data_IF_014325813969
#
_entry.id   IF_014325813969
#
_cell.length_a   1.000
_cell.length_b   1.000
_cell.length_c   1.000
_cell.angle_alpha   90.00
_cell.angle_beta   90.00
_cell.angle_gamma   90.00
#
_symmetry.space_group_name_H-M   'P 1'
#
loop_
_entity.id
_entity.type
_entity.pdbx_description
1 polymer ?
#
# COMPACT_ATOMS: atom_id res chain seq x y z
N UNK A 1 -15.82 43.09 42.39
CA UNK A 1 -16.45 42.28 41.50
C UNK A 1 -16.08 40.44 41.52
N UNK A 2 -17.53 40.32 42.26
CA UNK A 2 -18.04 39.38 41.03
C UNK A 2 -17.30 38.24 40.08
N UNK A 3 -17.06 37.11 40.52
CA UNK A 3 -18.33 35.68 41.62
C UNK A 3 -17.86 34.55 40.90
N UNK A 4 -17.22 33.42 41.90
CA UNK A 4 -16.75 32.43 41.52
C UNK A 4 -18.64 31.53 41.14
N UNK A 5 -18.70 30.94 40.23
CA UNK A 5 -19.49 30.32 39.50
C UNK A 5 -19.01 28.43 38.99
N UNK A 6 -19.04 27.97 40.26
CA UNK A 6 -18.94 26.19 39.80
C UNK A 6 -20.02 25.69 39.20
N UNK A 7 -19.78 24.50 38.55
CA UNK A 7 -20.77 23.69 37.83
C UNK A 7 -19.96 21.84 37.69
N UNK A 8 -20.05 21.52 38.47
CA UNK A 8 -19.85 20.28 38.98
C UNK A 8 -21.50 19.67 38.32
N UNK A 9 -21.31 18.54 37.36
CA UNK A 9 -22.52 17.61 37.18
C UNK A 9 -22.25 16.55 36.83
N UNK A 10 -22.23 15.36 38.43
CA UNK A 10 -22.39 14.45 37.79
C UNK A 10 -23.87 13.91 37.88
N UNK A 11 -24.03 12.87 36.86
CA UNK A 11 -25.26 12.12 37.28
C UNK A 11 -25.30 10.97 36.56
N UNK A 12 -24.51 9.53 37.61
CA UNK A 12 -24.68 8.18 37.77
C UNK A 12 -26.18 7.89 37.25
N UNK A 13 -26.06 6.63 37.22
CA UNK A 13 -27.45 5.69 37.09
C UNK A 13 -28.37 5.58 36.01
N UNK A 14 -28.17 4.25 35.41
CA UNK A 14 -29.04 3.38 35.25
C UNK A 14 -28.08 1.97 35.98
N UNK A 15 -28.77 1.40 37.11
CA UNK A 15 -28.10 -0.03 37.64
C UNK A 15 -29.21 -1.23 36.91
N UNK A 16 -28.27 -2.47 37.01
CA UNK A 16 -28.98 -3.57 37.71
C UNK A 16 -30.06 -4.53 36.02
N UNK A 17 -29.73 -5.74 35.93
CA UNK A 17 -28.77 -6.68 36.71
C UNK A 17 -29.93 -8.21 36.54
N UNK A 18 -29.89 -9.35 36.27
CA UNK A 18 -30.38 -10.64 36.51
C UNK A 18 -29.35 -11.78 35.34
N UNK A 19 -28.18 -12.19 36.01
CA UNK A 19 -28.22 -13.78 37.57
C UNK A 19 -28.83 -14.68 37.10
N UNK A 20 -27.76 -15.59 37.29
CA UNK A 20 -27.61 -17.47 37.19
C UNK A 20 -28.36 -18.30 36.30
N UNK A 21 -27.19 -19.24 35.81
CA UNK A 21 -26.93 -20.54 36.31
C UNK A 21 -26.08 -20.88 35.78
N UNK A 22 -25.26 -21.34 36.55
CA UNK A 22 -24.61 -22.98 37.15
C UNK A 22 -24.12 -23.87 36.29
N UNK A 23 -22.93 -24.38 37.26
CA UNK A 23 -21.66 -25.76 36.62
C UNK A 23 -22.43 -27.27 36.21
N UNK A 24 -22.49 -27.34 35.53
CA UNK A 24 -21.75 -28.99 35.77
C UNK A 24 -20.65 -29.61 35.00
N UNK A 25 -19.54 -29.63 35.23
CA UNK A 25 -18.48 -31.28 34.74
C UNK A 25 -18.82 -32.37 34.31
N UNK A 26 -18.26 -32.82 33.63
CA UNK A 26 -17.69 -34.14 33.75
C UNK A 26 -16.68 -34.82 32.08
N UNK A 27 -15.59 -34.71 32.30
CA UNK A 27 -14.57 -35.62 31.14
C UNK A 27 -14.50 -37.16 31.43
N UNK A 28 -13.82 -37.69 30.76
CA UNK A 28 -14.16 -38.12 29.47
C UNK A 28 -14.34 -39.89 29.64
N UNK A 29 -14.90 -41.04 29.08
CA UNK A 29 -14.86 -42.00 28.96
C UNK A 29 -14.50 -43.04 27.77
N UNK A 30 -13.71 -43.85 27.20
CA UNK A 30 -13.13 -44.65 26.16
C UNK A 30 -13.64 -45.59 26.05
N UNK A 31 -13.42 -46.37 24.75
CA UNK A 31 -13.48 -47.31 23.84
C UNK A 31 -15.09 -48.29 23.04
N UNK A 32 -14.95 -48.92 22.05
CA UNK A 32 -14.34 -49.62 21.75
C UNK A 32 -14.38 -49.62 20.18
N UNK A 33 -13.11 -50.01 19.63
CA UNK A 33 -12.60 -50.46 18.24
C UNK A 33 -13.87 -51.50 17.84
N UNK A 34 -14.27 -50.76 16.80
CA UNK A 34 -14.38 -52.38 15.59
C UNK A 34 -13.76 -52.04 14.40
N UNK A 35 -12.98 -52.43 14.00
CA UNK A 35 -12.11 -53.31 12.67
C UNK A 35 -13.60 -53.41 11.90
N UNK A 36 -13.99 -52.63 10.84
CA UNK A 36 -14.11 -53.15 9.79
C UNK A 36 -13.45 -52.75 8.29
N UNK A 37 -13.14 -53.57 7.55
CA UNK A 37 -12.69 -54.08 6.31
C UNK A 37 -12.89 -52.72 5.36
N UNK A 38 -12.66 -52.07 4.36
CA UNK A 38 -12.32 -51.85 2.96
C UNK A 38 -14.08 -51.84 1.94
N UNK A 39 -14.45 -50.67 2.12
CA UNK A 39 -15.01 -50.57 0.69
C UNK A 39 -14.83 -49.24 -0.05
N UNK A 40 -14.73 -49.25 -1.55
CA UNK A 40 -14.02 -48.68 -2.01
C UNK A 40 -14.99 -47.59 -2.41
N UNK A 41 -14.09 -46.14 -1.79
CA UNK A 41 -14.84 -44.85 -1.98
C UNK A 41 -14.08 -43.96 -3.19
N UNK A 42 -14.31 -44.11 -4.49
CA UNK A 42 -14.15 -42.86 -5.14
C UNK A 42 -13.08 -41.93 -4.81
N UNK A 43 -11.95 -41.82 -5.45
CA UNK A 43 -11.06 -40.62 -5.32
C UNK A 43 -11.92 -39.63 -6.70
N UNK A 44 -12.74 -38.54 -5.93
CA UNK A 44 -12.84 -37.19 -6.39
C UNK A 44 -11.88 -36.79 -6.69
N UNK A 45 -11.18 -36.49 -8.38
CA UNK A 45 -10.37 -35.33 -8.55
C UNK A 45 -10.88 -34.10 -7.84
N UNK A 46 -9.82 -33.74 -7.27
CA UNK A 46 -9.03 -32.35 -6.63
C UNK A 46 -8.79 -31.88 -8.40
N UNK A 47 -9.85 -31.68 -8.43
CA UNK A 47 -9.95 -30.29 -10.08
C UNK A 47 -8.47 -29.19 -9.24
N UNK A 48 -6.98 -29.68 -9.47
CA UNK A 48 -6.44 -28.60 -9.13
C UNK A 48 -6.75 -27.51 -9.90
N UNK A 49 -7.24 -26.46 -9.86
CA UNK A 49 -7.28 -25.24 -10.29
C UNK A 49 -5.76 -25.11 -10.37
N UNK A 50 -6.18 -24.70 -11.90
CA UNK A 50 -4.70 -24.42 -12.76
C UNK A 50 -4.71 -22.99 -12.42
N UNK A 51 -3.64 -23.06 -10.94
CA UNK A 51 -2.73 -21.72 -10.81
C UNK A 51 -1.99 -21.25 -12.17
N UNK A 52 -2.81 -20.13 -12.95
CA UNK A 52 -2.09 -19.96 -14.14
C UNK A 52 -1.13 -18.61 -13.33
N UNK A 53 0.09 -19.14 -13.74
CA UNK A 53 1.37 -18.47 -13.53
C UNK A 53 1.25 -16.94 -14.21
N UNK A 54 0.43 -16.15 -13.48
CA UNK A 54 0.45 -14.66 -13.95
C UNK A 54 1.48 -14.48 -14.29
N UNK A 55 2.01 -14.74 -15.63
CA UNK A 55 3.59 -13.99 -15.93
C UNK A 55 3.77 -12.37 -15.85
N UNK A 56 4.38 -12.05 -14.66
CA UNK A 56 4.65 -10.59 -14.67
C UNK A 56 5.01 -9.74 -15.81
N UNK A 57 3.83 -9.72 -16.78
CA UNK A 57 4.35 -9.03 -17.49
C UNK A 57 4.49 -7.30 -16.99
N UNK A 58 5.21 -6.99 -16.53
CA UNK A 58 5.83 -5.59 -16.49
C UNK A 58 6.06 -4.44 -17.22
N UNK A 59 4.89 -3.59 -17.21
CA UNK A 59 4.71 -2.82 -18.11
C UNK A 59 6.54 -1.50 -18.34
N UNK A 60 6.89 -1.89 -18.54
CA UNK A 60 8.10 -1.13 -18.67
C UNK A 60 7.83 1.05 -18.94
N UNK A 61 8.35 1.61 -18.40
CA UNK A 61 8.29 3.01 -18.15
C UNK A 61 8.21 3.68 -20.08
N UNK A 62 7.80 4.83 -20.85
CA UNK A 62 8.47 5.28 -21.44
C UNK A 62 9.72 5.59 -21.79
N UNK A 63 10.64 6.07 -20.80
CA UNK A 63 12.01 6.65 -21.41
C UNK A 63 12.40 5.27 -20.03
N UNK A 64 13.43 5.17 -20.37
CA UNK A 64 14.34 4.54 -19.93
C UNK A 64 15.15 4.96 -18.79
N UNK A 65 14.89 4.41 -17.25
CA UNK A 65 16.06 5.34 -16.38
C UNK A 65 17.48 4.59 -16.83
N UNK A 66 18.62 5.38 -16.96
CA UNK A 66 20.27 4.98 -16.84
C UNK A 66 20.40 4.69 -15.40
N UNK A 67 21.26 3.59 -15.96
CA UNK A 67 22.00 3.30 -14.16
C UNK A 67 22.99 3.99 -13.73
N UNK A 68 23.14 3.98 -13.12
CA UNK A 68 24.50 4.47 -11.99
C UNK A 68 25.56 4.91 -12.99
N UNK A 69 25.43 6.42 -12.98
CA UNK A 69 26.94 6.89 -13.26
C UNK A 69 27.53 7.07 -12.49
N UNK A 70 29.23 6.06 -12.39
CA UNK A 70 30.21 6.42 -11.45
C UNK A 70 30.93 7.57 -11.68
N UNK A 71 30.25 8.78 -12.64
CA UNK A 71 31.05 9.92 -12.86
C UNK A 71 30.49 11.16 -11.93
N UNK A 72 28.89 10.70 -11.19
CA UNK A 72 28.54 11.51 -10.77
C UNK A 72 27.83 11.33 -9.51
N UNK A 73 28.52 12.30 -8.46
CA UNK A 73 28.18 12.63 -7.20
C UNK A 73 27.40 13.32 -6.63
N UNK A 74 25.67 12.65 -7.17
CA UNK A 74 24.45 13.61 -6.71
C UNK A 74 24.34 13.88 -4.99
N UNK A 75 25.14 13.21 -4.55
CA UNK A 75 25.09 14.18 -2.92
C UNK A 75 25.65 15.46 -2.52
N UNK A 76 26.82 15.52 -3.33
CA UNK A 76 27.31 16.99 -3.62
C UNK A 76 27.25 17.93 -5.09
N UNK A 77 26.82 16.96 -5.75
CA UNK A 77 25.95 18.38 -7.23
C UNK A 77 25.54 19.09 -6.71
N UNK A 78 26.38 20.32 -7.28
CA UNK A 78 24.97 21.90 -7.10
C UNK A 78 23.94 21.39 -7.93
N UNK A 79 22.78 22.13 -7.46
CA UNK A 79 21.24 21.88 -7.33
C UNK A 79 21.06 22.56 -8.56
N UNK A 80 20.77 22.47 -10.22
CA UNK A 80 19.86 23.38 -11.09
C UNK A 80 18.59 23.04 -11.40
N UNK A 81 17.47 23.54 -11.47
CA UNK A 81 16.16 23.79 -11.15
C UNK A 81 15.91 22.45 -12.30
N UNK A 82 16.39 23.06 -13.43
CA UNK A 82 16.28 22.23 -14.82
C UNK A 82 16.35 20.90 -14.66
N UNK A 83 17.93 20.81 -14.17
CA UNK A 83 18.54 18.94 -14.06
C UNK A 83 17.43 18.18 -12.79
N UNK A 84 16.93 19.02 -11.47
CA UNK A 84 16.16 18.60 -10.60
C UNK A 84 14.69 18.13 -11.56
N UNK A 85 14.13 18.97 -12.38
CA UNK A 85 12.93 18.65 -12.96
C UNK A 85 13.06 17.19 -13.79
N UNK A 86 14.29 17.43 -15.17
CA UNK A 86 14.40 16.74 -15.67
C UNK A 86 14.48 15.03 -14.99
N UNK A 87 15.13 14.85 -13.60
CA UNK A 87 15.42 13.86 -12.83
C UNK A 87 13.90 13.62 -12.24
N UNK A 88 13.30 14.32 -11.87
CA UNK A 88 11.90 14.62 -11.12
C UNK A 88 10.95 13.83 -12.14
N UNK A 89 11.12 14.47 -13.50
CA UNK A 89 9.83 14.07 -14.92
C UNK A 89 10.52 12.26 -14.85
N UNK A 90 11.89 11.60 -15.09
CA UNK A 90 12.46 10.89 -15.02
C UNK A 90 11.86 9.49 -14.19
N UNK A 91 12.52 10.11 -12.97
CA UNK A 91 12.33 8.74 -11.79
C UNK A 91 10.74 8.76 -11.39
N UNK A 92 9.80 10.18 -10.98
CA UNK A 92 8.39 9.89 -10.79
C UNK A 92 7.82 10.29 -11.39
N UNK A 93 7.53 11.42 -12.35
CA UNK A 93 6.37 11.92 -13.26
C UNK A 93 6.09 10.78 -13.99
N UNK A 94 6.81 10.24 -14.61
CA UNK A 94 6.47 9.76 -15.84
C UNK A 94 5.55 8.28 -15.55
N UNK A 95 5.89 7.66 -14.02
CA UNK A 95 4.93 6.70 -13.39
C UNK A 95 3.79 7.26 -12.76
N UNK A 96 3.22 8.41 -12.12
CA UNK A 96 2.39 8.66 -12.05
C UNK A 96 1.32 8.91 -13.33
N UNK A 97 1.76 9.55 -14.69
CA UNK A 97 1.42 9.95 -15.70
C UNK A 97 1.04 7.92 -16.22
N UNK A 98 1.74 7.47 -16.65
CA UNK A 98 1.67 6.27 -16.68
C UNK A 98 1.33 5.05 -15.51
N UNK A 99 0.34 4.88 -14.70
CA UNK A 99 0.60 4.10 -13.42
C UNK A 99 0.85 2.61 -13.80
N UNK A 100 0.67 1.99 -15.24
CA UNK A 100 0.61 0.73 -15.16
C UNK A 100 2.02 0.46 -15.12
N UNK A 101 2.90 1.38 -15.48
CA UNK A 101 4.67 0.99 -15.24
C UNK A 101 4.98 1.18 -13.44
N UNK A 102 4.32 1.55 -12.47
CA UNK A 102 4.70 1.42 -11.19
C UNK A 102 5.14 0.39 -10.83
N UNK A 103 4.62 -0.81 -10.88
CA UNK A 103 5.33 -1.76 -10.81
C UNK A 103 6.63 -2.10 -10.95
N UNK A 104 7.06 -1.97 -12.12
CA UNK A 104 8.14 -1.55 -12.95
C UNK A 104 9.26 -0.31 -11.89
N UNK A 105 8.88 0.14 -11.83
CA UNK A 105 9.65 1.24 -10.75
C UNK A 105 9.38 1.04 -9.41
N UNK A 106 8.91 0.15 -8.92
CA UNK A 106 9.46 -0.22 -7.82
C UNK A 106 10.07 -1.43 -7.48
N UNK A 107 10.23 -2.40 -8.45
CA UNK A 107 11.58 -3.15 -8.68
C UNK A 107 12.50 -2.92 -9.11
N UNK A 108 12.99 -2.03 -9.79
CA UNK A 108 13.95 -1.03 -9.93
C UNK A 108 14.75 -0.07 -9.32
N UNK A 109 15.33 -0.26 -8.17
CA UNK A 109 15.76 0.78 -7.43
C UNK A 109 16.77 2.03 -8.13
N UNK A 110 15.92 3.20 -7.38
CA UNK A 110 17.02 4.26 -7.95
C UNK A 110 18.35 4.39 -7.95
N UNK A 111 19.18 4.81 -8.75
CA UNK A 111 20.35 5.31 -8.56
C UNK A 111 21.20 5.84 -7.49
N UNK A 112 22.33 5.68 -7.08
CA UNK A 112 22.96 6.19 -5.63
C UNK A 112 22.73 7.57 -5.36
N UNK A 113 22.21 8.57 -4.74
CA UNK A 113 22.01 9.64 -4.35
C UNK A 113 21.06 10.45 -5.16
N UNK A 114 20.67 9.96 -6.27
CA UNK A 114 19.43 10.22 -6.83
C UNK A 114 18.26 11.17 -6.26
N UNK A 115 18.02 9.80 -5.18
CA UNK A 115 16.92 10.09 -4.26
C UNK A 115 16.73 11.32 -3.11
N UNK A 116 18.59 11.69 -2.79
CA UNK A 116 18.50 12.35 -2.10
C UNK A 116 18.29 14.18 -2.56
N UNK A 117 18.96 13.68 -4.03
CA UNK A 117 18.85 15.00 -4.75
C UNK A 117 17.60 15.35 -4.83
N UNK A 118 16.89 13.96 -5.25
CA UNK A 118 15.17 14.92 -5.74
C UNK A 118 14.16 15.27 -4.72
N UNK A 119 14.50 14.63 -3.06
CA UNK A 119 14.07 15.07 -2.24
C UNK A 119 14.80 16.35 -1.97
N UNK A 120 15.96 17.15 -1.91
CA UNK A 120 16.48 18.63 -1.95
C UNK A 120 15.68 19.21 -2.49
N UNK A 121 15.25 19.12 -3.77
CA UNK A 121 14.60 20.09 -5.05
C UNK A 121 13.24 19.77 -4.57
N UNK A 122 12.49 19.40 -4.23
CA UNK A 122 11.15 19.22 -3.69
C UNK A 122 11.19 20.42 -2.63
N UNK A 123 12.04 20.66 -1.69
CA UNK A 123 12.11 21.63 -0.59
C UNK A 123 12.70 23.14 -1.11
N UNK A 124 13.30 23.33 -2.50
CA UNK A 124 13.78 24.30 -3.13
C UNK A 124 12.74 25.08 -4.30
N UNK A 125 12.45 24.06 -5.35
CA UNK A 125 11.97 24.30 -6.42
C UNK A 125 10.39 23.78 -6.29
N UNK A 126 9.87 22.77 -5.74
CA UNK A 126 8.30 22.85 -5.75
C UNK A 126 7.60 23.77 -5.39
N UNK A 127 6.76 23.66 -6.01
CA UNK A 127 5.83 24.95 -6.16
C UNK A 127 4.11 24.56 -6.53
N UNK A 128 3.49 24.52 -6.01
CA UNK A 128 2.37 24.04 -5.82
C UNK A 128 1.19 24.84 -6.75
N UNK A 129 1.42 26.12 -7.31
CA UNK A 129 0.66 26.96 -8.58
C UNK A 129 0.94 26.47 -10.01
N UNK A 130 2.13 25.50 -10.15
CA UNK A 130 2.72 25.12 -11.24
C UNK A 130 2.43 24.07 -11.50
N UNK A 131 1.98 23.14 -10.44
CA UNK A 131 1.98 22.26 -10.26
C UNK A 131 0.62 21.16 -10.43
N UNK A 132 -0.21 20.16 -11.13
CA UNK A 132 -1.42 19.41 -11.31
C UNK A 132 -2.18 18.81 -9.93
N UNK A 133 -0.68 18.19 -9.30
CA UNK A 133 -0.81 16.83 -8.21
C UNK A 133 -0.34 17.70 -6.93
N UNK A 134 -0.31 16.91 -6.28
CA UNK A 134 -0.37 17.61 -4.53
C UNK A 134 1.20 17.17 -4.28
N UNK A 135 2.31 17.46 -3.86
CA UNK A 135 3.61 17.22 -3.31
C UNK A 135 3.38 15.61 -2.98
N UNK A 136 2.79 15.58 -2.11
CA UNK A 136 2.69 14.22 -1.23
C UNK A 136 2.33 13.28 -1.93
N UNK A 137 1.90 12.98 -2.83
CA UNK A 137 1.75 11.97 -4.11
C UNK A 137 2.95 11.67 -4.83
N UNK A 138 3.80 12.96 -4.66
CA UNK A 138 5.03 12.72 -5.73
C UNK A 138 6.25 11.96 -4.79
N UNK A 139 6.08 12.65 -3.86
CA UNK A 139 7.49 12.38 -2.25
C UNK A 139 6.63 10.69 -2.16
N UNK A 140 5.29 10.80 -2.08
CA UNK A 140 4.80 9.65 -1.53
C UNK A 140 5.44 8.18 -2.45
N UNK A 141 5.68 8.21 -4.01
CA UNK A 141 6.08 7.18 -4.51
C UNK A 141 7.71 7.35 -4.27
N UNK A 142 8.43 8.51 -4.40
CA UNK A 142 10.11 8.56 -3.85
C UNK A 142 10.02 7.50 -2.51
N UNK A 143 9.22 8.20 -1.45
CA UNK A 143 10.07 7.59 -0.18
C UNK A 143 8.88 5.37 -0.41
N UNK A 144 8.20 5.36 -1.41
CA UNK A 144 8.03 4.05 -2.02
C UNK A 144 9.06 3.21 -2.40
N UNK A 145 9.82 3.53 -3.42
CA UNK A 145 11.08 3.63 -4.24
C UNK A 145 11.91 3.05 -3.28
N UNK A 146 12.43 4.48 -2.27
CA UNK A 146 13.24 4.12 -1.28
C UNK A 146 13.15 3.55 -0.13
N UNK A 147 12.31 2.68 -0.23
CA UNK A 147 11.74 1.20 0.93
C UNK A 147 11.61 2.52 2.48
N UNK A 148 11.21 3.58 2.18
CA UNK A 148 10.84 4.35 3.53
C UNK A 148 9.59 4.36 4.24
N UNK A 149 8.93 3.64 4.61
CA UNK A 149 7.54 2.65 4.66
C UNK A 149 7.23 4.39 5.79
N UNK A 150 7.49 4.53 6.94
CA UNK A 150 6.96 5.86 7.71
C UNK A 150 6.29 6.98 6.74
N UNK A 151 7.62 7.24 5.91
CA UNK A 151 7.42 8.83 5.19
C UNK A 151 6.71 8.50 4.32
N UNK A 152 6.17 7.17 3.34
CA UNK A 152 5.44 6.80 2.53
C UNK A 152 3.59 6.89 3.12
N UNK A 153 3.47 6.27 4.42
CA UNK A 153 2.10 6.17 5.52
C UNK A 153 1.52 7.92 5.81
N UNK A 154 3.07 8.83 6.15
CA UNK A 154 2.52 9.85 6.30
C UNK A 154 2.18 10.64 4.79
N UNK A 155 3.32 10.70 3.65
CA UNK A 155 2.40 11.28 2.33
C UNK A 155 1.22 10.56 2.51
N UNK A 156 0.86 9.69 2.49
CA UNK A 156 -0.69 8.88 2.51
C UNK A 156 -1.56 9.56 3.37
N UNK A 157 -1.53 9.79 4.60
CA UNK A 157 -2.35 10.60 5.43
C UNK A 157 -2.59 12.06 5.00
N UNK A 158 -1.58 12.64 4.68
CA UNK A 158 -1.75 13.87 3.91
C UNK A 158 -2.03 13.87 2.46
N UNK A 159 -2.44 13.28 1.53
CA UNK A 159 -3.18 13.22 0.37
C UNK A 159 -4.71 12.58 0.60
N UNK A 160 -5.04 11.86 1.55
CA UNK A 160 -6.26 11.56 2.47
C UNK A 160 -6.80 12.81 3.17
N UNK A 161 -6.23 13.58 3.54
CA UNK A 161 -6.78 14.51 4.07
C UNK A 161 -6.77 15.84 3.57
N UNK A 162 -6.17 15.72 2.24
CA UNK A 162 -7.21 16.59 1.08
C UNK A 162 -8.32 16.46 0.54
N UNK A 163 -8.71 15.25 0.79
CA UNK A 163 -9.78 14.09 0.26
C UNK A 163 -8.96 12.92 -0.87
N UNK A 164 -9.96 11.84 -0.46
CA UNK A 164 -10.26 10.53 -0.61
C UNK A 164 -10.18 10.72 -3.00
N UNK A 165 -9.41 10.84 -3.16
CA UNK A 165 -10.05 11.59 -5.10
C UNK A 165 -8.61 10.44 -5.84
N UNK A 166 -8.66 10.61 -7.18
CA UNK A 166 -7.75 10.00 -8.15
C UNK A 166 -6.40 10.16 -7.18
N UNK A 167 -5.63 11.14 -6.51
CA UNK A 167 -4.05 11.30 -5.61
C UNK A 167 -4.42 10.38 -5.14
N UNK A 168 -5.18 10.21 -3.85
CA UNK A 168 -5.23 9.06 -2.79
C UNK A 168 -5.31 7.72 -3.18
N UNK A 169 -6.52 7.27 -4.55
CA UNK A 169 -6.27 5.90 -4.68
C UNK A 169 -5.14 5.78 -5.36
N UNK A 170 -4.58 6.78 -6.15
CA UNK A 170 -2.71 6.22 -6.99
C UNK A 170 -1.69 5.66 -5.79
N UNK A 171 -2.16 6.56 -4.63
CA UNK A 171 -0.76 6.74 -3.62
C UNK A 171 -1.15 5.71 -2.96
N UNK A 172 -2.67 5.18 -2.86
CA UNK A 172 -2.95 3.71 -1.90
C UNK A 172 -2.09 2.76 -2.51
N UNK A 173 -2.55 2.14 -4.21
CA UNK A 173 -2.53 1.34 -4.65
C UNK A 173 -0.68 1.27 -4.87
N UNK A 174 0.44 2.67 -4.85
CA UNK A 174 1.63 2.57 -4.59
C UNK A 174 2.16 1.90 -3.25
N UNK A 175 1.33 2.47 -2.07
CA UNK A 175 1.42 1.97 -1.11
C UNK A 175 1.71 0.40 -1.01
N UNK A 176 0.46 -0.01 -1.10
CA UNK A 176 -0.51 -1.77 -1.41
C UNK A 176 1.04 -2.38 -1.70
N UNK A 177 1.27 -1.74 -3.25
CA UNK A 177 2.50 -2.88 -3.91
C UNK A 177 3.96 -2.78 -2.80
N UNK A 178 4.27 -1.49 -2.31
CA UNK A 178 5.24 -1.24 -1.39
C UNK A 178 5.42 -2.51 -0.39
N UNK A 179 3.99 -2.04 0.49
CA UNK A 179 4.04 -3.37 1.60
C UNK A 179 3.91 -4.35 0.94
N UNK A 180 3.37 -4.94 0.05
CA UNK A 180 3.93 -6.39 -0.65
C UNK A 180 5.43 -7.13 -1.36
N UNK A 181 6.22 -6.00 -1.77
CA UNK A 181 7.15 -6.00 -1.57
C UNK A 181 8.30 -6.37 -0.78
N UNK A 182 7.97 -5.40 0.71
CA UNK A 182 8.50 -5.31 1.58
C UNK A 182 7.77 -6.35 2.76
N UNK A 183 7.31 -7.63 2.08
CA UNK A 183 6.85 -9.24 2.81
C UNK A 183 5.50 -8.30 4.02
N UNK A 184 4.82 -7.02 3.90
CA UNK A 184 4.19 -6.36 4.95
C UNK A 184 2.81 -7.24 4.20
N UNK A 185 2.66 -7.92 3.65
CA UNK A 185 0.98 -8.45 3.02
C UNK A 185 0.08 -8.48 4.02
N UNK A 186 0.00 -8.39 5.21
CA UNK A 186 -1.25 -8.28 5.45
C UNK A 186 -1.72 -7.12 5.80
N UNK A 187 -0.74 -5.68 5.44
CA UNK A 187 -1.02 -4.57 5.85
C UNK A 187 -1.32 -4.22 3.73
N UNK A 188 -1.30 -4.60 3.07
CA UNK A 188 -1.42 -4.31 1.69
C UNK A 188 -2.68 -5.04 1.94
N UNK A 189 -2.92 -6.17 2.11
CA UNK A 189 -4.08 -6.68 2.28
C UNK A 189 -5.42 -5.60 3.02
N UNK A 190 -4.80 -5.40 3.97
CA UNK A 190 -5.80 -4.50 4.76
C UNK A 190 -6.21 -3.13 4.03
N UNK A 191 -4.99 -2.73 3.40
CA UNK A 191 -5.59 -1.32 2.50
C UNK A 191 -5.97 -1.63 1.80
N UNK A 192 -5.88 -2.70 0.96
CA UNK A 192 -6.88 -3.14 -0.86
C UNK A 192 -7.84 -3.30 -0.02
N UNK A 193 -8.60 -3.74 0.91
CA UNK A 193 -10.09 -4.32 1.33
C UNK A 193 -10.86 -3.05 1.91
N UNK A 194 -9.88 -2.14 2.92
CA UNK A 194 -10.76 -0.83 3.30
C UNK A 194 -11.01 0.25 2.21
N UNK A 195 -9.45 0.47 1.18
CA UNK A 195 -10.07 1.33 0.52
C UNK A 195 -10.76 0.99 -1.00
N UNK A 196 -11.13 -0.36 -0.79
CA UNK A 196 -11.56 -1.00 -2.19
C UNK A 196 -10.85 -0.71 -3.26
N UNK A 197 -9.69 -1.10 -3.67
CA UNK A 197 -8.82 -0.78 -4.72
C UNK A 197 -9.50 -0.94 -6.31
N UNK A 198 -10.03 -2.22 -6.08
CA UNK A 198 -10.58 -2.81 -7.40
C UNK A 198 -11.61 -2.18 -8.05
N UNK A 199 -12.08 -1.39 -6.96
CA UNK A 199 -13.56 -0.34 -7.42
C UNK A 199 -12.96 0.73 -7.52
N UNK A 200 -12.37 1.56 -6.70
CA UNK A 200 -11.85 3.42 -6.88
C UNK A 200 -10.90 3.12 -7.55
N UNK A 201 -9.74 2.83 -7.64
CA UNK A 201 -9.36 2.46 -9.15
C UNK A 201 -9.63 3.16 -10.55
N UNK A 202 -10.12 2.37 -11.12
CA UNK A 202 -11.40 2.64 -12.29
C UNK A 202 -12.27 3.41 -12.29
N UNK A 203 -12.81 3.90 -11.09
CA UNK A 203 -13.84 4.66 -10.88
C UNK A 203 -13.07 6.12 -11.07
N UNK A 204 -12.22 6.64 -10.11
CA UNK A 204 -11.57 7.62 -10.75
C UNK A 204 -10.57 7.85 -11.44
N UNK A 205 -10.59 6.70 -12.54
CA UNK A 205 -10.40 6.97 -14.05
C UNK A 205 -8.48 6.80 -14.02
N UNK A 206 -8.42 6.06 -12.86
CA UNK A 206 -6.59 5.61 -12.73
C UNK A 206 -6.69 4.44 -13.60
N UNK A 207 -5.78 4.82 -14.68
CA UNK A 207 -5.60 3.76 -16.19
C UNK A 207 -4.33 2.88 -15.69
N UNK A 208 -5.06 1.89 -14.72
CA UNK A 208 -4.11 0.49 -14.81
C UNK A 208 -4.58 -0.85 -15.53
N UNK A 209 -4.07 -1.54 -15.82
CA UNK A 209 -4.73 -2.92 -16.22
C UNK A 209 -4.96 -3.50 -15.12
N UNK A 210 -6.46 -4.59 -15.67
CA UNK A 210 -7.06 -5.03 -14.54
C UNK A 210 -5.91 -6.60 -13.82
N UNK A 211 -5.61 -6.57 -14.92
CA UNK A 211 -4.82 -7.73 -14.82
C UNK A 211 -3.56 -7.44 -13.33
N UNK A 212 -2.80 -6.44 -13.67
CA UNK A 212 -2.49 -5.77 -12.47
C UNK A 212 -3.13 -5.39 -10.71
N UNK A 213 -4.31 -5.01 -10.76
CA UNK A 213 -4.79 -4.87 -9.45
C UNK A 213 -4.96 -6.20 -9.13
N UNK A 214 -5.56 -7.13 -9.92
CA UNK A 214 -5.43 -9.05 -9.39
C UNK A 214 -4.36 -9.35 -8.87
N UNK A 215 -3.41 -9.38 -9.79
CA UNK A 215 -1.79 -9.59 -9.20
C UNK A 215 -1.71 -8.58 -7.86
N UNK A 216 -1.78 -7.65 -7.66
CA UNK A 216 -1.66 -7.10 -6.33
C UNK A 216 -2.75 -7.95 -5.35
N UNK A 217 -3.91 -8.02 -5.52
CA UNK A 217 -5.01 -8.66 -4.46
C UNK A 217 -4.07 -9.88 -4.00
N UNK A 218 -3.82 -10.91 -5.34
CA UNK A 218 -2.77 -12.17 -5.25
C UNK A 218 -1.92 -12.05 -4.51
N UNK A 219 -0.74 -11.06 -4.91
CA UNK A 219 0.23 -10.82 -3.83
C UNK A 219 0.05 -10.63 -2.68
N UNK A 220 -0.95 -10.23 -1.98
CA UNK A 220 -0.89 -9.49 -0.89
C UNK A 220 -1.70 -10.78 0.21
N UNK A 221 -2.13 -11.77 -0.73
CA UNK A 221 -2.53 -13.12 0.33
C UNK A 221 -1.66 -14.28 0.46
N UNK A 222 -0.78 -13.97 -0.16
CA UNK A 222 0.59 -14.80 -0.34
C UNK A 222 1.30 -15.26 1.55
N UNK A 223 1.02 -15.72 2.41
CA UNK A 223 2.07 -16.30 3.58
C UNK A 223 3.23 -15.90 3.33
N UNK A 224 3.56 -14.13 4.64
CA UNK A 224 4.91 -14.21 4.68
C UNK A 224 6.25 -15.14 5.18
#
# INVERSE_FOLDING_TARGET
>A
MRAILSILLVLCFVLGGCNNQKKENVEPQKKEEKEVKQENIEKKEIVKEKEIPVKENLQKPEKAEPQDDPNVNWEEKDMQEQEWEDMRNLYIVQYLTKPASIMWGMKNPLPKGVGLYLEKGYAIYWNSSSTKRPKDLETGLLYARLKRTEDLQESLQKVANLGKGEHYYLLSYIAAWHYCLEGKNKQAKQLIEEENLSKNIPAYGIEIPEEQITMLISKSQENP
#
